data_IF_745663950410
#
_entry.id   IF_745663950410
#
_cell.length_a   1.000
_cell.length_b   1.000
_cell.length_c   1.000
_cell.angle_alpha   90.00
_cell.angle_beta   90.00
_cell.angle_gamma   90.00
#
_symmetry.space_group_name_H-M   'P 1'
#
loop_
_entity.id
_entity.type
_entity.pdbx_description
1 polymer ?
#
# COMPACT_ATOMS: atom_id res chain seq x y z
N UNK A 1 6.90 -10.43 20.28
CA UNK A 1 6.05 -9.60 20.19
C UNK A 1 5.28 -9.54 18.93
N UNK A 2 4.25 -9.78 18.91
CA UNK A 2 2.89 -9.80 17.86
C UNK A 2 3.03 -8.44 17.75
N UNK A 3 3.32 -7.84 16.37
CA UNK A 3 3.07 -6.25 16.21
C UNK A 3 1.67 -6.63 15.68
N UNK A 4 0.68 -5.71 16.57
CA UNK A 4 -0.62 -5.61 16.43
C UNK A 4 -0.91 -4.54 15.49
N UNK A 5 -2.05 -5.58 14.03
CA UNK A 5 -1.96 -4.33 13.34
C UNK A 5 -2.91 -2.89 14.33
N UNK A 6 -2.71 -1.54 14.54
CA UNK A 6 -3.94 -1.42 14.56
C UNK A 6 -3.74 0.34 13.68
N UNK A 7 -4.77 1.13 14.33
CA UNK A 7 -5.21 2.07 13.52
C UNK A 7 -4.56 3.53 14.39
N UNK A 8 -3.80 4.28 13.46
CA UNK A 8 -3.27 5.98 14.26
C UNK A 8 -4.61 6.81 14.37
N UNK A 9 -4.28 7.82 14.88
CA UNK A 9 -4.85 8.67 15.27
C UNK A 9 -5.84 9.24 14.01
N UNK A 10 -5.28 9.04 12.86
CA UNK A 10 -6.04 9.97 11.52
C UNK A 10 -6.52 8.56 10.79
N UNK A 11 -7.13 7.60 11.65
CA UNK A 11 -7.49 6.31 10.85
C UNK A 11 -6.46 5.63 10.12
N UNK A 12 -5.14 5.27 10.19
CA UNK A 12 -4.44 4.82 9.18
C UNK A 12 -3.59 3.56 9.61
N UNK A 13 -3.34 2.57 8.92
CA UNK A 13 -3.02 1.36 9.64
C UNK A 13 -1.45 1.55 9.80
N UNK A 14 -1.32 1.18 10.89
CA UNK A 14 0.13 1.05 11.40
C UNK A 14 0.62 -0.78 12.19
N UNK A 15 1.62 -0.81 11.39
CA UNK A 15 2.28 -2.42 11.85
C UNK A 15 1.28 -3.67 11.64
N UNK A 16 0.81 -3.40 9.89
CA UNK A 16 0.21 -4.37 9.18
C UNK A 16 1.43 -5.31 8.82
N UNK A 17 0.98 -6.62 8.79
CA UNK A 17 2.02 -8.06 8.55
C UNK A 17 1.87 -8.78 7.62
N UNK A 18 0.54 -8.01 6.73
CA UNK A 18 -0.30 -8.97 5.59
C UNK A 18 -1.52 -9.71 5.78
N UNK A 19 -2.16 -9.16 6.53
CA UNK A 19 -3.75 -9.92 7.12
C UNK A 19 -4.53 -8.80 6.51
N UNK A 20 -5.43 -9.89 6.12
CA UNK A 20 -6.98 -8.99 5.67
C UNK A 20 -6.95 -8.08 4.40
N UNK A 21 -5.88 -8.32 3.62
CA UNK A 21 -5.33 -7.60 2.62
C UNK A 21 -6.97 -6.88 2.06
N UNK A 22 -8.03 -6.84 1.88
CA UNK A 22 -8.98 -6.19 1.34
C UNK A 22 -9.03 -5.18 2.18
N UNK A 23 -9.46 -5.72 3.83
CA UNK A 23 -9.12 -4.57 4.67
C UNK A 23 -8.07 -3.39 4.86
N UNK A 24 -7.33 -3.79 4.37
CA UNK A 24 -5.74 -2.92 4.18
C UNK A 24 -5.74 -2.10 3.17
N UNK A 25 -6.36 -2.71 2.14
CA UNK A 25 -6.28 -2.07 0.51
C UNK A 25 -7.34 -1.27 0.57
N UNK A 26 -8.53 -0.75 1.37
CA UNK A 26 -9.36 -0.05 1.67
C UNK A 26 -8.80 0.98 1.94
N UNK A 27 -8.49 0.70 3.48
CA UNK A 27 -7.90 1.95 4.14
C UNK A 27 -6.80 2.41 3.52
N UNK A 28 -5.97 1.91 2.77
CA UNK A 28 -4.62 2.45 2.05
C UNK A 28 -5.28 3.22 1.11
N UNK A 29 -6.52 3.43 -0.06
CA UNK A 29 -6.78 4.11 -0.85
C UNK A 29 -7.56 5.30 -0.17
N UNK A 30 -8.21 4.93 0.83
CA UNK A 30 -8.84 6.57 1.80
C UNK A 30 -7.66 7.28 2.14
N UNK A 31 -6.30 6.71 2.63
CA UNK A 31 -5.30 7.58 2.93
C UNK A 31 -4.38 8.15 1.73
N UNK A 32 -4.66 7.51 0.67
CA UNK A 32 -3.86 8.18 -0.53
C UNK A 32 -5.00 9.45 -1.15
N UNK A 33 -6.22 9.12 -1.02
CA UNK A 33 -7.22 9.70 -0.80
C UNK A 33 -7.02 11.27 -1.09
N UNK A 34 -6.93 11.04 1.08
CA UNK A 34 -7.17 12.02 1.88
C UNK A 34 -5.83 12.90 2.10
N UNK A 35 -4.37 12.37 1.10
CA UNK A 35 -3.33 13.15 0.20
C UNK A 35 -3.13 13.39 -0.68
N UNK A 36 -4.37 13.43 -1.74
CA UNK A 36 -4.33 13.82 -2.88
C UNK A 36 -3.02 13.22 -4.22
N UNK A 37 -3.06 11.70 -3.62
CA UNK A 37 -1.84 10.80 -4.13
C UNK A 37 -2.70 9.59 -5.06
N UNK A 38 -3.49 9.43 -4.50
CA UNK A 38 -4.10 8.48 -5.17
C UNK A 38 -4.22 8.07 -6.45
N UNK A 39 -4.52 8.95 -7.73
CA UNK A 39 -3.96 8.75 -8.72
C UNK A 39 -2.70 8.64 -9.44
N UNK A 40 -1.81 9.16 -8.04
CA UNK A 40 -0.10 9.03 -8.12
C UNK A 40 0.07 7.02 -8.07
N UNK A 41 -0.77 6.86 -7.17
CA UNK A 41 -0.16 5.62 -6.73
C UNK A 41 -0.70 4.63 -7.26
N UNK A 42 -1.96 4.48 -7.99
CA UNK A 42 -2.54 4.04 -9.45
C UNK A 42 -2.01 4.12 -11.01
N UNK A 43 -0.49 5.43 -10.69
CA UNK A 43 -0.20 5.06 -12.08
C UNK A 43 -1.29 5.72 -13.34
N UNK A 44 -1.90 6.37 -12.69
CA UNK A 44 -2.54 7.40 -13.69
C UNK A 44 -2.15 8.26 -14.09
N UNK A 45 -1.21 9.34 -13.32
CA UNK A 45 -0.59 10.38 -13.37
C UNK A 45 0.95 9.96 -13.79
N UNK A 46 0.93 9.58 -15.11
CA UNK A 46 2.70 9.34 -15.40
C UNK A 46 3.18 10.33 -16.17
N UNK A 47 4.22 10.68 -16.44
CA UNK A 47 4.97 11.35 -16.79
C UNK A 47 4.74 11.36 -18.70
N UNK A 48 4.79 12.28 -19.47
CA UNK A 48 5.01 12.47 -20.64
C UNK A 48 5.87 13.29 -21.39
N UNK A 49 6.68 12.90 -22.28
CA UNK A 49 8.14 13.95 -23.08
C UNK A 49 7.67 14.99 -22.72
N UNK A 50 8.23 16.19 -22.26
CA UNK A 50 8.20 17.82 -22.31
C UNK A 50 7.28 18.60 -20.84
N UNK A 51 7.47 17.50 -19.94
CA UNK A 51 7.22 17.79 -18.67
C UNK A 51 8.10 19.13 -18.16
N UNK A 52 7.53 20.15 -17.61
CA UNK A 52 8.53 20.82 -16.85
C UNK A 52 9.30 20.55 -15.46
N UNK A 53 9.91 21.26 -15.39
CA UNK A 53 11.01 21.25 -13.91
C UNK A 53 9.66 21.06 -12.52
N UNK A 54 8.79 21.91 -12.74
CA UNK A 54 8.01 22.02 -11.08
C UNK A 54 6.71 21.02 -11.27
N UNK A 55 6.66 20.01 -12.91
CA UNK A 55 5.94 18.96 -12.99
C UNK A 55 6.83 17.91 -12.16
N UNK A 56 7.88 17.77 -12.41
CA UNK A 56 8.78 16.68 -11.93
C UNK A 56 8.64 16.69 -10.90
N UNK A 57 9.05 17.99 -10.62
CA UNK A 57 8.88 17.93 -8.41
C UNK A 57 7.55 17.52 -7.69
N UNK A 58 6.72 18.01 -8.70
CA UNK A 58 5.07 18.03 -8.09
C UNK A 58 5.57 16.16 -7.99
N UNK A 59 5.77 15.29 -9.05
CA UNK A 59 5.40 13.95 -9.23
C UNK A 59 6.56 13.49 -8.18
N UNK A 60 7.99 13.94 -7.55
CA UNK A 60 8.82 13.18 -6.85
C UNK A 60 8.20 13.30 -5.57
N UNK A 61 7.86 14.75 -5.41
CA UNK A 61 6.73 15.01 -3.67
C UNK A 61 5.73 14.09 -3.57
N UNK A 62 4.88 13.38 -4.73
CA UNK A 62 3.66 12.45 -4.50
C UNK A 62 4.14 11.13 -4.42
N UNK A 63 5.15 11.01 -4.86
CA UNK A 63 6.13 9.24 -4.79
C UNK A 63 6.82 9.20 -3.62
N UNK A 64 7.02 10.61 -3.19
CA UNK A 64 8.04 10.46 -1.36
C UNK A 64 6.14 10.03 -0.71
N UNK A 65 5.48 10.66 -1.19
CA UNK A 65 3.81 10.98 -0.22
C UNK A 65 3.59 9.26 -0.13
N UNK A 66 3.27 9.15 -1.30
CA UNK A 66 2.85 7.30 -1.47
C UNK A 66 4.03 6.47 -0.68
N UNK A 67 5.32 6.04 -0.83
CA UNK A 67 6.45 5.72 -0.11
C UNK A 67 6.23 6.27 1.55
N UNK A 68 5.79 6.57 2.09
CA UNK A 68 6.14 7.39 3.29
C UNK A 68 4.49 6.45 3.99
N UNK A 69 3.69 6.94 2.97
CA UNK A 69 2.35 6.10 3.37
C UNK A 69 2.35 4.70 3.91
N UNK A 70 2.82 3.65 2.81
CA UNK A 70 2.80 2.45 2.88
C UNK A 70 3.89 1.97 3.84
N UNK A 71 4.98 2.83 3.59
CA UNK A 71 5.43 2.35 5.31
C UNK A 71 5.57 2.56 6.66
N UNK A 72 5.25 3.85 6.54
CA UNK A 72 4.23 4.10 8.15
C UNK A 72 2.99 2.94 8.13
N UNK A 73 2.99 2.11 7.00
CA UNK A 73 1.63 1.19 7.17
C UNK A 73 2.01 -0.17 7.73
N UNK A 74 3.34 -0.70 7.35
CA UNK A 74 3.46 -1.35 7.75
C UNK A 74 4.62 -1.94 8.77
N UNK A 75 4.37 -3.53 9.21
CA UNK A 75 5.39 -3.46 10.52
C UNK A 75 6.98 -3.48 9.87
N UNK A 76 7.72 -3.26 10.55
CA UNK A 76 9.41 -2.90 9.93
C UNK A 76 10.07 -3.90 9.14
N UNK A 77 9.66 -5.67 9.07
CA UNK A 77 10.15 -6.35 8.36
C UNK A 77 9.21 -6.71 6.80
N UNK A 78 8.25 -6.34 7.47
CA UNK A 78 7.21 -5.99 6.02
C UNK A 78 7.80 -4.97 4.88
N UNK A 79 7.68 -3.63 5.49
CA UNK A 79 8.24 -2.68 5.31
C UNK A 79 9.49 -2.73 4.53
N UNK A 80 10.43 -3.13 4.91
CA UNK A 80 12.03 -3.48 4.73
C UNK A 80 11.69 -4.64 2.81
N UNK A 81 10.89 -5.70 3.06
CA UNK A 81 11.16 -6.47 2.14
C UNK A 81 10.04 -5.62 0.87
N UNK A 82 9.13 -4.44 1.12
CA UNK A 82 8.37 -3.67 -0.01
C UNK A 82 9.09 -2.55 -0.53
N UNK A 83 10.22 -2.43 0.84
CA UNK A 83 11.18 -0.92 0.32
C UNK A 83 11.60 -0.82 -1.28
N UNK A 84 10.37 0.68 -1.90
CA UNK A 84 11.53 0.70 -3.35
C UNK A 84 11.83 2.49 -2.98
N UNK A 85 12.42 3.12 -4.42
CA UNK A 85 12.11 4.52 -4.34
C UNK A 85 11.34 4.83 -5.13
N UNK A 86 10.58 4.34 -5.45
CA UNK A 86 9.02 4.35 -6.22
C UNK A 86 7.73 4.13 -5.62
N UNK A 87 6.81 4.89 -5.46
CA UNK A 87 5.45 4.63 -4.43
C UNK A 87 4.36 3.72 -5.38
N UNK A 88 4.76 4.16 -6.91
CA UNK A 88 3.74 3.30 -7.60
C UNK A 88 4.59 1.85 -7.85
N UNK A 89 5.40 1.45 -7.89
CA UNK A 89 6.06 -0.11 -7.97
C UNK A 89 5.88 -0.74 -6.49
N UNK A 90 5.95 -0.05 -5.30
CA UNK A 90 5.44 -0.10 -3.71
C UNK A 90 4.13 -0.86 -4.40
N UNK A 91 3.49 -0.26 -4.27
CA UNK A 91 1.94 -0.27 -4.06
C UNK A 91 1.30 -0.93 -5.07
N UNK A 92 1.69 -1.33 -6.43
CA UNK A 92 1.84 -2.61 -7.75
C UNK A 92 1.96 -3.86 -7.16
N UNK A 93 3.31 -3.48 -6.34
CA UNK A 93 4.26 -5.06 -5.40
C UNK A 93 3.26 -5.44 -4.66
N UNK A 94 2.44 -4.40 -3.70
CA UNK A 94 1.74 -5.18 -3.07
C UNK A 94 0.09 -5.78 -3.61
N UNK A 95 -0.41 -5.14 -4.55
CA UNK A 95 -1.75 -5.32 -5.35
C UNK A 95 -1.09 -6.97 -6.10
N UNK A 96 0.43 -6.87 -6.87
CA UNK A 96 0.18 -8.44 -7.31
C UNK A 96 0.69 -9.12 -6.32
N UNK A 97 1.26 -9.07 -5.15
CA UNK A 97 1.19 -9.90 -3.94
C UNK A 97 -0.11 -10.94 -3.60
N UNK A 98 -0.78 -10.10 -2.82
CA UNK A 98 -2.00 -10.03 -2.67
C UNK A 98 -3.34 -10.13 -3.69
N UNK A 99 -3.04 -9.83 -4.60
CA UNK A 99 -4.36 -10.15 -5.55
C UNK A 99 -4.06 -10.79 -7.15
N UNK A 100 -2.41 -11.47 -7.56
CA UNK A 100 -2.06 -11.85 -8.24
C UNK A 100 -2.85 -13.30 -8.75
N UNK A 101 -2.41 -13.44 -9.84
CA UNK A 101 -3.67 -14.38 -11.13
C UNK A 101 -3.43 -15.69 -10.30
N UNK A 102 -4.71 -16.12 -10.20
CA UNK A 102 -4.78 -17.48 -9.27
C UNK A 102 -4.17 -18.15 -8.13
N UNK A 103 -3.76 -17.29 -6.83
CA UNK A 103 -3.48 -18.12 -5.87
C UNK A 103 -4.64 -19.19 -5.32
N UNK A 104 -4.93 -20.04 -5.22
CA UNK A 104 -5.56 -21.19 -4.76
C UNK A 104 -5.19 -21.27 -3.43
N UNK A 105 -3.57 -21.18 -2.98
CA UNK A 105 -3.15 -21.56 -1.80
C UNK A 105 -3.70 -20.12 -0.83
N UNK A 106 -3.95 -18.68 -1.02
CA UNK A 106 -4.23 -17.49 -0.64
C UNK A 106 -5.78 -17.40 -0.05
N UNK A 107 -6.55 -17.66 -0.73
CA UNK A 107 -7.84 -18.38 -0.81
C UNK A 107 -8.23 -18.92 0.87
N UNK A 108 -7.51 -20.25 0.81
CA UNK A 108 -7.57 -21.30 2.01
C UNK A 108 -6.58 -20.21 3.18
N UNK A 109 -5.84 -19.19 3.16
CA UNK A 109 -5.52 -18.71 4.46
C UNK A 109 -6.83 -17.31 4.18
N UNK A 110 -7.77 -17.23 3.39
CA UNK A 110 -8.74 -16.06 3.84
C UNK A 110 -9.79 -16.95 4.69
N UNK A 111 -9.76 -18.23 4.04
CA UNK A 111 -11.22 -18.85 4.40
C UNK A 111 -11.07 -19.61 6.07
N UNK A 112 -9.24 -19.75 6.23
CA UNK A 112 -9.38 -20.25 7.31
C UNK A 112 -9.18 -19.39 8.82
N UNK A 113 -8.87 -18.17 8.50
CA UNK A 113 -8.96 -17.39 9.33
C UNK A 113 -10.59 -16.85 9.99
N UNK A 114 -11.60 -16.52 8.86
CA UNK A 114 -12.35 -16.46 9.34
C UNK A 114 -13.37 -17.98 9.88
N UNK A 115 -13.18 -19.21 9.33
CA UNK A 115 -14.06 -20.03 9.75
C UNK A 115 -13.25 -20.52 11.47
N UNK A 116 -12.21 -19.97 11.69
CA UNK A 116 -11.63 -20.41 13.07
C UNK A 116 -11.63 -19.11 14.41
N UNK A 117 -13.02 -18.54 13.47
CA UNK A 117 -13.25 -17.64 14.26
C UNK A 117 -15.04 -17.40 15.00
N UNK A 118 -15.85 -18.73 14.15
CA UNK A 118 -17.40 -18.90 14.42
C UNK A 118 -16.96 -20.10 14.85
#
# INVERSE_FOLDING_TARGET
>A
MSNKFELNKNGRPVGWDGQSWMYYKNMMLIAFEDKSVLAYANAENTFAEGTTYDEKRAFDEAQAKVNQIIMASHSMELGQRVWSKDGIEMWKYLVRLYEGIKNSATRTNQETVLCNKL
#
